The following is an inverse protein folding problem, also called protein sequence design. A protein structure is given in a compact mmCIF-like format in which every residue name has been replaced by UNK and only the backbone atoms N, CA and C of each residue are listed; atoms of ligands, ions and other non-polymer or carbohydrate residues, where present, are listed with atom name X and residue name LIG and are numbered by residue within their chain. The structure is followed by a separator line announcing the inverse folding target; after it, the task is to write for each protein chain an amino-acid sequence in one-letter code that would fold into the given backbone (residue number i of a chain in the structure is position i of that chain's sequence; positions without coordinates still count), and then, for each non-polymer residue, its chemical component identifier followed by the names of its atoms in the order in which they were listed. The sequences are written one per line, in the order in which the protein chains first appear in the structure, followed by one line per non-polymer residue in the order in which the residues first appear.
data_IF_374953699375
#
_entry.id   IF_374953699375
#
_cell.length_a   1.000
_cell.length_b   1.000
_cell.length_c   1.000
_cell.angle_alpha   90.00
_cell.angle_beta   90.00
_cell.angle_gamma   90.00
#
_symmetry.space_group_name_H-M   'P 1'
#
loop_
_entity.id
_entity.type
_entity.pdbx_description
1 polymer ?
#
# COMPACT_ATOMS: atom_id res chain seq x y z
N UNK A 1 -24.76 -15.33 -14.04
CA UNK A 1 -23.95 -14.45 -13.05
C UNK A 1 -23.19 -13.28 -13.06
N UNK A 2 -23.33 -12.83 -12.20
CA UNK A 2 -22.88 -11.10 -11.77
C UNK A 2 -21.04 -10.86 -12.17
N UNK A 3 -20.77 -10.36 -13.17
CA UNK A 3 -19.31 -9.82 -13.65
C UNK A 3 -19.13 -9.02 -12.25
N UNK A 4 -18.48 -9.09 -10.97
CA UNK A 4 -18.18 -8.15 -10.27
C UNK A 4 -17.10 -7.61 -10.36
N UNK A 5 -16.86 -6.56 -10.75
CA UNK A 5 -16.24 -4.88 -10.35
C UNK A 5 -14.78 -5.16 -10.57
N UNK A 6 -14.52 -5.47 -11.69
CA UNK A 6 -12.51 -5.01 -11.90
C UNK A 6 -12.84 -3.81 -12.66
N UNK A 7 -13.48 -2.91 -11.89
CA UNK A 7 -13.41 -1.13 -12.30
C UNK A 7 -13.54 -0.31 -11.08
N UNK A 8 -12.56 -0.60 -10.12
CA UNK A 8 -12.67 0.51 -8.52
C UNK A 8 -12.22 1.65 -8.71
N UNK A 9 -11.59 2.33 -10.10
CA UNK A 9 -11.52 3.68 -10.30
C UNK A 9 -12.08 4.34 -11.64
N UNK A 10 -13.03 4.95 -11.12
CA UNK A 10 -13.70 5.94 -12.69
C UNK A 10 -12.35 6.45 -13.56
N UNK A 11 -12.92 6.59 -14.81
CA UNK A 11 -11.86 7.46 -15.74
C UNK A 11 -11.55 9.34 -15.19
N UNK A 12 -12.27 9.73 -15.14
CA UNK A 12 -12.58 10.91 -14.23
C UNK A 12 -12.16 10.92 -12.86
N UNK A 13 -11.15 11.40 -11.95
CA UNK A 13 -10.63 10.82 -11.21
C UNK A 13 -10.92 12.39 -9.90
N UNK A 14 -10.82 13.19 -10.73
CA UNK A 14 -11.31 14.80 -9.81
C UNK A 14 -12.14 15.05 -8.97
N UNK A 15 -13.68 13.95 -8.68
CA UNK A 15 -14.39 13.91 -7.37
C UNK A 15 -13.63 13.09 -6.32
N UNK A 16 -12.85 11.97 -6.72
CA UNK A 16 -12.07 11.51 -5.66
C UNK A 16 -10.81 12.50 -5.55
N UNK A 17 -9.93 12.80 -5.97
CA UNK A 17 -8.81 13.67 -5.93
C UNK A 17 -9.20 14.80 -4.72
N UNK A 18 -10.46 15.42 -5.42
CA UNK A 18 -11.24 16.36 -4.03
C UNK A 18 -11.34 16.21 -2.91
N UNK A 19 -12.07 15.19 -2.96
CA UNK A 19 -12.28 14.34 -1.61
C UNK A 19 -11.28 13.81 -0.78
N UNK A 20 -10.34 13.53 -1.60
CA UNK A 20 -9.00 13.04 -0.65
C UNK A 20 -8.20 13.85 -0.39
N UNK A 21 -8.43 15.40 -0.83
CA UNK A 21 -7.89 16.45 -0.73
C UNK A 21 -8.72 16.92 0.52
N UNK A 22 -9.70 17.00 0.53
CA UNK A 22 -10.76 17.40 1.66
C UNK A 22 -10.61 16.33 2.75
N UNK A 23 -10.00 15.31 3.14
CA UNK A 23 -9.68 14.62 4.13
C UNK A 23 -7.78 14.67 4.48
N UNK A 24 -7.16 15.18 3.27
CA UNK A 24 -5.78 15.61 3.73
C UNK A 24 -5.29 16.86 4.39
N UNK A 25 -6.17 17.93 3.81
CA UNK A 25 -6.53 19.11 4.30
C UNK A 25 -6.68 18.97 6.12
N UNK A 26 -8.22 18.20 6.66
CA UNK A 26 -8.64 17.98 7.53
C UNK A 26 -7.54 17.14 8.53
N UNK A 27 -6.92 16.10 8.05
CA UNK A 27 -6.00 15.29 8.58
C UNK A 27 -4.69 16.49 9.16
N UNK A 28 -4.32 17.31 8.46
CA UNK A 28 -2.93 17.82 8.62
C UNK A 28 -2.81 18.86 9.92
N UNK A 29 -3.92 19.32 10.59
CA UNK A 29 -3.49 20.00 11.27
C UNK A 29 -3.61 19.34 12.87
N UNK A 30 -3.71 18.06 12.24
CA UNK A 30 -3.75 16.86 13.73
C UNK A 30 -2.59 15.87 13.69
N UNK A 31 -1.67 16.32 12.75
CA UNK A 31 -0.70 15.40 12.89
C UNK A 31 -1.22 13.87 11.91
N UNK A 32 -2.48 13.71 11.16
CA UNK A 32 -2.71 12.48 10.43
C UNK A 32 -2.62 13.10 9.34
N UNK A 33 -1.78 11.59 9.04
CA UNK A 33 -1.62 11.55 6.95
C UNK A 33 -2.62 10.40 6.82
N UNK A 34 -3.03 11.07 5.27
CA UNK A 34 -3.66 9.79 4.38
C UNK A 34 -3.58 9.31 3.67
N UNK A 35 -3.14 7.82 3.60
CA UNK A 35 -2.46 6.65 2.98
C UNK A 35 -3.63 5.74 2.01
N UNK A 36 -3.11 5.98 0.83
CA UNK A 36 -3.45 4.80 -0.16
C UNK A 36 -2.87 3.96 -0.37
N UNK A 37 -3.73 2.51 -0.21
CA UNK A 37 -3.11 1.07 -0.29
C UNK A 37 -3.72 0.60 -2.00
N UNK A 38 -2.49 0.02 -2.55
CA UNK A 38 -3.34 -0.49 -3.85
C UNK A 38 -4.18 -1.81 -3.62
N UNK A 39 -5.15 -1.72 -4.44
CA UNK A 39 -6.43 -2.45 -4.45
C UNK A 39 -6.56 -3.59 -5.89
N UNK A 40 -5.41 -3.17 -6.75
CA UNK A 40 -5.93 -3.39 -7.66
C UNK A 40 -4.65 -3.40 -8.48
N UNK A 41 -4.65 -3.14 -10.18
CA UNK A 41 -3.27 -3.80 -11.25
C UNK A 41 -3.54 -1.16 -11.88
N UNK A 42 -4.79 -1.00 -11.72
CA UNK A 42 -4.51 0.59 -12.09
C UNK A 42 -3.28 1.43 -10.85
N UNK A 43 -1.88 1.57 -11.02
CA UNK A 43 -0.97 1.91 -10.21
C UNK A 43 -0.65 3.18 -10.93
N UNK A 44 -0.90 3.40 -12.07
CA UNK A 44 -1.06 4.59 -13.01
C UNK A 44 -1.98 5.64 -11.76
N UNK A 45 -3.65 5.31 -12.32
CA UNK A 45 -4.48 5.86 -11.13
C UNK A 45 -4.09 6.13 -10.11
N UNK A 46 -3.71 5.09 -9.26
CA UNK A 46 -3.56 4.97 -7.93
C UNK A 46 -2.30 6.06 -7.30
N UNK A 47 -1.64 6.60 -8.07
CA UNK A 47 0.08 7.78 -7.96
C UNK A 47 -0.72 9.14 -8.36
N UNK A 48 -1.88 9.11 -9.84
CA UNK A 48 -2.13 10.56 -9.83
C UNK A 48 -3.14 10.92 -8.62
N UNK A 49 -3.91 10.08 -8.19
CA UNK A 49 -4.47 10.25 -6.88
C UNK A 49 -4.27 10.66 -6.07
N UNK A 50 -2.82 10.01 -5.75
CA UNK A 50 -1.74 10.19 -4.23
C UNK A 50 -1.33 11.79 -4.44
N UNK A 51 -0.78 11.81 -5.87
CA UNK A 51 -0.51 13.20 -6.23
C UNK A 51 -0.98 14.18 -6.47
N UNK A 52 -2.09 14.27 -6.76
CA UNK A 52 -3.61 15.20 -6.54
C UNK A 52 -3.82 15.51 -5.24
N UNK A 53 -3.66 14.80 -4.47
CA UNK A 53 -4.89 14.82 -3.32
C UNK A 53 -3.71 15.26 -2.16
N UNK A 54 -2.38 15.09 -2.52
CA UNK A 54 -1.60 15.27 -1.13
C UNK A 54 -1.60 14.08 0.10
N UNK A 55 -1.82 12.30 -0.47
CA UNK A 55 -1.58 11.44 0.31
C UNK A 55 -0.72 11.13 0.26
N UNK A 56 -0.47 9.91 0.92
CA UNK A 56 0.73 8.94 0.76
C UNK A 56 0.07 7.84 0.29
N UNK A 57 1.44 7.06 -0.25
CA UNK A 57 1.04 5.18 -0.21
C UNK A 57 0.99 4.49 0.88
N UNK A 58 0.86 3.56 0.65
CA UNK A 58 0.74 2.25 1.93
C UNK A 58 1.47 1.14 0.72
N UNK A 59 2.90 1.42 0.21
CA UNK A 59 2.78 0.37 -0.68
C UNK A 59 3.03 -1.40 -0.50
N UNK A 60 1.46 -1.56 -0.91
CA UNK A 60 1.22 -2.95 -0.81
C UNK A 60 0.88 -3.68 -2.16
N UNK A 61 2.56 -3.71 -3.10
CA UNK A 61 2.56 -4.44 -3.90
C UNK A 61 3.40 -5.16 -4.01
N UNK A 62 3.49 -6.74 -5.25
CA UNK A 62 4.35 -7.63 -5.29
C UNK A 62 5.60 -7.32 -6.08
N UNK A 63 5.25 -5.80 -7.06
CA UNK A 63 6.19 -5.95 -8.56
C UNK A 63 6.92 -5.21 -8.27
N UNK A 64 8.08 -5.56 -8.75
CA UNK A 64 9.39 -4.04 -8.80
C UNK A 64 8.81 -3.14 -9.44
N UNK A 65 8.06 -2.92 -10.11
CA UNK A 65 7.51 -1.99 -10.68
C UNK A 65 6.86 -0.70 -10.16
N UNK A 66 5.98 -1.50 -9.62
CA UNK A 66 4.68 -1.13 -8.22
C UNK A 66 5.52 -0.21 -7.35
N UNK A 67 6.85 -1.23 -6.28
CA UNK A 67 7.08 -0.89 -5.54
C UNK A 67 7.89 0.61 -6.04
N UNK A 68 8.92 0.27 -6.79
CA UNK A 68 9.42 1.63 -7.75
C UNK A 68 9.00 2.93 -8.03
N UNK A 69 7.11 2.42 -8.25
CA UNK A 69 6.37 3.81 -8.25
C UNK A 69 6.05 4.37 -6.90
N UNK A 70 6.05 3.37 -6.07
CA UNK A 70 4.74 3.83 -4.77
C UNK A 70 5.60 4.19 -3.70
N UNK A 71 6.83 3.54 -3.07
CA UNK A 71 8.11 3.37 -2.12
C UNK A 71 8.42 5.23 -2.01
N UNK A 72 8.85 6.07 -3.32
CA UNK A 72 9.09 7.49 -3.36
C UNK A 72 7.78 8.41 -2.90
N UNK A 73 6.81 7.78 -2.56
CA UNK A 73 5.27 8.71 -2.78
C UNK A 73 4.91 7.94 -0.77
N UNK A 74 5.57 6.90 -0.20
CA UNK A 74 5.56 6.59 0.50
C UNK A 74 5.88 6.97 2.15
N UNK A 75 4.81 7.30 3.35
CA UNK A 75 5.69 8.08 4.18
C UNK A 75 5.88 7.44 5.72
N UNK A 76 4.38 6.35 5.82
CA UNK A 76 4.19 5.76 7.17
C UNK A 76 4.45 4.17 7.11
N UNK A 77 3.73 3.44 6.78
CA UNK A 77 3.46 1.85 6.63
C UNK A 77 3.56 1.74 5.18
N UNK A 78 4.11 0.21 5.41
CA UNK A 78 3.33 -0.78 4.20
C UNK A 78 3.03 -2.07 5.06
N UNK A 79 1.84 -2.47 4.72
CA UNK A 79 1.15 -3.83 4.84
C UNK A 79 2.08 -5.14 4.47
N UNK A 80 2.64 -5.96 4.92
CA UNK A 80 3.46 -7.36 4.63
C UNK A 80 2.21 -8.24 4.88
N UNK A 81 2.44 -9.20 3.88
CA UNK A 81 1.41 -10.82 4.09
C UNK A 81 2.60 -11.75 3.52
N UNK A 82 1.59 -13.30 3.97
CA UNK A 82 2.70 -14.14 3.24
C UNK A 82 1.80 -14.28 1.42
N UNK A 83 1.24 -13.37 1.15
CA UNK A 83 0.74 -13.37 -0.23
C UNK A 83 1.50 -13.21 -0.98
N UNK A 84 1.17 -13.61 -2.33
CA UNK A 84 2.22 -12.35 -3.59
C UNK A 84 1.90 -11.44 -3.55
N UNK A 85 0.90 -10.95 -3.32
CA UNK A 85 0.72 -8.99 -3.13
C UNK A 85 1.66 -8.64 -2.27
N UNK A 86 2.40 -9.20 -0.95
CA UNK A 86 3.31 -8.34 -0.37
C UNK A 86 4.99 -8.43 -0.90
N UNK A 87 5.17 -9.80 -1.85
CA UNK A 87 6.75 -10.50 -1.83
C UNK A 87 7.66 -9.99 -1.41
N UNK A 88 7.55 -10.16 -0.29
CA UNK A 88 8.58 -9.70 0.89
C UNK A 88 10.13 -10.04 0.94
N UNK A 89 10.99 -10.28 0.15
CA UNK A 89 11.86 -10.30 0.50
C UNK A 89 12.55 -8.72 -1.21
N UNK A 90 11.52 -8.46 -1.96
CA UNK A 90 11.68 -7.55 -2.64
C UNK A 90 11.29 -6.62 -2.07
N UNK A 91 10.39 -6.13 -1.33
CA UNK A 91 9.93 -4.98 -0.84
C UNK A 91 11.28 -4.89 0.42
N UNK A 92 11.75 -6.01 0.94
CA UNK A 92 12.68 -5.07 2.50
C UNK A 92 14.02 -4.82 1.19
N UNK A 93 14.61 -5.29 0.30
CA UNK A 93 15.76 -4.72 -0.93
C UNK A 93 15.46 -3.61 -1.28
N UNK A 94 13.94 -3.50 -2.08
CA UNK A 94 13.76 -2.03 -2.71
C UNK A 94 13.20 -0.84 -1.70
N UNK A 95 13.36 -1.60 -0.62
CA UNK A 95 12.60 -0.26 0.73
C UNK A 95 14.25 0.27 0.87
N UNK A 96 15.10 -0.40 1.53
CA UNK A 96 16.59 -0.08 1.49
C UNK A 96 16.84 1.01 0.44
N UNK A 97 17.17 -0.05 -0.77
CA UNK A 97 17.43 1.31 -1.88
C UNK A 97 16.90 2.29 -2.29
N UNK A 98 15.67 2.49 -1.74
CA UNK A 98 14.82 3.69 -2.45
C UNK A 98 14.42 4.31 -0.92
N UNK A 99 15.21 4.13 0.04
CA UNK A 99 15.45 5.20 1.38
C UNK A 99 13.47 5.09 2.21
N UNK A 100 12.86 4.47 1.86
CA UNK A 100 11.97 4.14 2.71
C UNK A 100 12.56 3.91 4.13
N UNK A 101 11.69 4.87 4.90
CA UNK A 101 11.64 4.40 6.37
C UNK A 101 10.81 4.42 7.50
N UNK A 102 9.65 3.67 7.21
CA UNK A 102 8.32 3.52 7.51
C UNK A 102 8.48 1.97 8.42
N UNK A 103 7.21 1.99 8.58
CA UNK A 103 7.15 0.61 9.37
C UNK A 103 6.51 -0.67 8.45
N UNK A 104 6.75 -1.82 8.71
CA UNK A 104 6.30 -3.30 8.09
C UNK A 104 5.18 -3.40 8.83
N UNK A 105 3.73 -3.30 8.24
CA UNK A 105 2.83 -4.00 9.36
C UNK A 105 2.08 -5.34 9.05
N UNK A 106 2.35 -6.00 9.78
CA UNK A 106 1.93 -7.75 9.47
C UNK A 106 0.17 -7.51 8.96
N UNK A 107 -0.17 -7.95 7.64
CA UNK A 107 -1.72 -8.05 7.37
C UNK A 107 -2.03 -10.08 7.05
N UNK A 108 -2.70 -10.34 7.61
CA UNK A 108 -3.08 -11.86 7.34
C UNK A 108 -4.56 -11.65 7.04
N UNK A 109 -5.32 -12.51 5.90
CA UNK A 109 -6.68 -12.82 5.64
C UNK A 109 -7.44 -12.94 6.88
N UNK A 110 -6.94 -13.11 7.96
CA UNK A 110 -7.43 -14.23 9.37
C UNK A 110 -7.72 -15.66 8.82
N UNK A 111 -8.37 -16.09 9.76
CA UNK A 111 -8.46 -17.36 9.73
C UNK A 111 -8.67 -18.26 11.40
N UNK A 112 -9.21 -19.46 11.75
CA UNK A 112 -9.31 -20.03 13.12
C UNK A 112 -7.60 -19.75 13.76
N UNK A 113 -7.26 -19.43 13.45
CA UNK A 113 -5.84 -19.52 14.04
C UNK A 113 -5.02 -17.87 13.36
N UNK A 114 -5.24 -16.63 14.25
CA UNK A 114 -4.46 -15.63 13.66
C UNK A 114 -3.19 -15.35 14.49
N UNK A 115 -2.44 -16.16 15.00
CA UNK A 115 -0.65 -16.43 15.23
C UNK A 115 -0.65 -17.44 14.75
N UNK A 116 -0.41 -18.49 13.76
CA UNK A 116 0.07 -19.44 12.86
C UNK A 116 0.35 -18.12 11.67
N UNK A 117 -1.07 -17.28 10.97
CA UNK A 117 -0.39 -16.54 9.95
C UNK A 117 0.48 -15.42 10.40
N UNK A 118 0.61 -14.81 11.28
CA UNK A 118 1.66 -13.82 12.03
C UNK A 118 3.16 -14.53 11.47
N UNK A 119 3.04 -15.33 12.47
CA UNK A 119 4.71 -16.50 12.19
C UNK A 119 5.14 -16.80 11.13
N UNK A 120 3.85 -17.28 10.31
CA UNK A 120 4.94 -17.60 8.98
C UNK A 120 5.18 -16.38 8.73
N UNK A 121 4.67 -15.30 8.56
CA UNK A 121 5.21 -13.78 7.86
C UNK A 121 6.40 -13.59 8.51
N UNK A 122 6.60 -13.67 10.27
CA UNK A 122 8.02 -13.38 10.94
C UNK A 122 9.03 -14.65 10.43
N UNK A 123 8.64 -15.61 10.14
CA UNK A 123 9.76 -16.85 9.63
C UNK A 123 9.99 -16.24 8.20
N UNK A 124 9.21 -15.63 7.22
CA UNK A 124 9.48 -15.43 6.12
C UNK A 124 10.46 -14.24 6.54
N UNK A 125 10.49 -13.28 7.11
CA UNK A 125 11.04 -11.89 7.43
C UNK A 125 12.48 -12.77 7.91
N UNK A 126 12.54 -13.44 8.84
CA UNK A 126 13.44 -13.82 9.50
C UNK A 126 14.89 -14.57 8.37
N UNK A 127 14.41 -15.22 7.00
CA UNK A 127 15.25 -15.98 6.25
C UNK A 127 15.51 -14.38 5.16
N UNK A 128 15.15 -13.27 5.17
CA UNK A 128 15.04 -12.51 4.57
C UNK A 128 16.22 -11.06 4.83
N UNK A 129 16.62 -11.05 6.02
CA UNK A 129 17.59 -10.20 6.96
C UNK A 129 18.68 -10.76 6.78
#
# INVERSE_FOLDING_TARGET
MRQFLSHYLPQDLTPCIEGLKALVDYGKPKGVAVILEPRGERLDQLVELIKGSGAYSNPQVGTVEGLRLLYPLARTVQHISDSPRSNLPTAIKLSKELGFKGWFSIETDGGPDAWAGIQKVINALLLSL
#
